data_IF_992650242743
#
_entry.id   IF_992650242743
#
_cell.length_a   1.000
_cell.length_b   1.000
_cell.length_c   1.000
_cell.angle_alpha   90.00
_cell.angle_beta   90.00
_cell.angle_gamma   90.00
#
_symmetry.space_group_name_H-M   'P 1'
#
loop_
_entity.id
_entity.type
_entity.pdbx_description
1 polymer ?
#
# COMPACT_ATOMS: atom_id res chain seq x y z
N UNK A 1 2.46 5.92 -2.49
CA UNK A 1 2.67 5.70 -4.07
C UNK A 1 3.09 3.68 -4.20
N UNK A 2 3.83 2.99 -3.91
CA UNK A 2 3.78 1.63 -3.86
C UNK A 2 2.95 0.92 -4.01
N UNK A 3 1.95 1.58 -3.19
CA UNK A 3 0.68 0.89 -3.37
C UNK A 3 -0.42 1.95 -4.18
N UNK A 4 -1.35 1.12 -5.22
CA UNK A 4 -1.94 2.16 -5.94
C UNK A 4 -3.38 1.26 -5.92
N UNK A 5 -4.30 1.37 -4.94
CA UNK A 5 -5.79 1.36 -5.14
C UNK A 5 -6.78 1.89 -5.40
N UNK A 6 -6.55 2.70 -5.86
CA UNK A 6 -7.47 3.75 -5.99
C UNK A 6 -8.47 4.70 -5.32
N UNK A 7 -7.73 4.76 -4.06
CA UNK A 7 -7.88 5.72 -2.69
C UNK A 7 -6.51 6.83 -2.77
N UNK A 8 -7.17 8.19 -2.98
CA UNK A 8 -6.40 9.14 -2.53
C UNK A 8 -6.15 9.47 -1.17
N UNK A 9 -4.86 9.40 -0.65
CA UNK A 9 -4.97 9.57 0.96
C UNK A 9 -5.20 11.39 1.05
N UNK A 10 -6.19 11.59 2.24
CA UNK A 10 -6.56 12.68 2.49
C UNK A 10 -6.37 13.38 4.10
N UNK A 11 -5.83 11.96 4.68
CA UNK A 11 -5.79 12.22 6.16
C UNK A 11 -4.34 11.23 6.68
N UNK A 12 -3.35 12.20 7.24
CA UNK A 12 -2.21 11.52 7.53
C UNK A 12 -2.04 11.82 9.30
N UNK A 13 -1.87 10.74 10.04
CA UNK A 13 -1.17 11.25 11.62
C UNK A 13 -0.61 9.80 11.90
N UNK A 14 0.86 10.58 12.13
CA UNK A 14 1.50 9.95 13.03
C UNK A 14 1.38 10.11 14.61
N UNK A 15 1.90 8.75 15.21
CA UNK A 15 1.63 9.08 16.80
C UNK A 15 3.35 8.61 17.64
N UNK A 16 3.78 9.02 18.34
CA UNK A 16 4.60 8.99 19.33
C UNK A 16 4.49 7.75 20.84
N UNK A 17 5.34 7.14 20.83
CA UNK A 17 5.12 6.93 22.55
C UNK A 17 6.95 7.81 22.82
N UNK A 18 7.06 7.07 24.37
CA UNK A 18 7.73 8.08 25.09
C UNK A 18 9.20 6.87 24.77
N UNK A 19 9.12 5.73 24.32
CA UNK A 19 10.42 5.05 23.77
C UNK A 19 10.58 5.05 22.45
N UNK A 20 10.07 6.24 21.73
CA UNK A 20 10.17 6.41 20.31
C UNK A 20 9.97 5.14 19.30
N UNK A 21 8.85 4.26 19.80
CA UNK A 21 8.03 3.63 18.87
C UNK A 21 6.56 4.36 18.06
N UNK A 22 6.54 4.44 17.53
CA UNK A 22 5.74 4.94 16.54
C UNK A 22 4.66 4.18 15.74
N UNK A 23 3.49 4.68 15.34
CA UNK A 23 2.49 4.13 14.31
C UNK A 23 2.06 5.48 13.56
N UNK A 24 1.43 4.92 12.11
CA UNK A 24 0.94 5.60 11.16
C UNK A 24 -0.42 5.28 10.54
N UNK A 25 -1.92 6.15 11.31
CA UNK A 25 -2.76 5.79 10.56
C UNK A 25 -2.71 6.79 9.34
N UNK A 26 -3.16 6.27 8.18
CA UNK A 26 -3.78 7.26 7.08
C UNK A 26 -4.97 6.82 6.12
N UNK A 27 -5.97 7.62 6.09
CA UNK A 27 -7.70 7.32 5.09
C UNK A 27 -6.84 7.88 3.73
N UNK A 28 -7.16 7.04 2.99
CA UNK A 28 -7.94 6.94 1.76
C UNK A 28 -9.51 7.27 1.42
N UNK A 29 -9.84 7.79 0.40
CA UNK A 29 -10.86 8.27 -0.20
C UNK A 29 -10.46 7.99 -1.65
N UNK A 30 -11.78 7.64 -2.06
CA UNK A 30 -12.49 7.02 -3.59
C UNK A 30 -13.51 7.87 -3.56
N UNK A 31 -13.87 8.48 -4.14
CA UNK A 31 -14.85 9.86 -4.18
C UNK A 31 -16.00 9.11 -5.38
N UNK A 32 -15.70 8.69 -6.27
CA UNK A 32 -17.10 8.24 -6.71
C UNK A 32 -17.65 6.88 -6.41
N UNK A 33 -16.77 6.38 -6.07
CA UNK A 33 -17.46 5.02 -5.03
C UNK A 33 -18.25 5.15 -3.71
N UNK A 34 -17.86 6.59 -2.55
CA UNK A 34 -18.47 6.79 -1.89
C UNK A 34 -17.45 5.96 -0.66
N UNK A 35 -16.39 5.40 -0.58
CA UNK A 35 -15.58 4.41 -0.32
C UNK A 35 -14.30 5.03 0.53
N UNK A 36 -14.20 4.72 1.47
CA UNK A 36 -12.93 4.97 2.54
C UNK A 36 -12.06 3.61 2.60
N UNK A 37 -10.54 3.82 2.98
CA UNK A 37 -10.09 2.77 3.38
C UNK A 37 -8.68 3.12 4.12
N UNK A 38 -8.59 2.35 5.13
CA UNK A 38 -7.39 3.10 6.37
C UNK A 38 -6.18 2.27 5.85
N UNK A 39 -5.41 2.59 6.26
CA UNK A 39 -3.63 2.21 5.80
C UNK A 39 -3.17 2.43 7.51
N UNK A 40 -2.52 1.27 7.82
CA UNK A 40 -1.95 0.97 9.59
C UNK A 40 -0.62 0.75 9.32
N UNK A 41 0.69 1.98 9.78
CA UNK A 41 2.04 1.07 10.00
C UNK A 41 1.75 1.33 11.37
N UNK A 42 2.89 0.02 11.73
CA UNK A 42 3.74 0.45 12.44
C UNK A 42 4.80 -0.24 13.15
N UNK A 43 6.03 0.75 13.79
CA UNK A 43 7.04 0.58 14.02
C UNK A 43 7.48 -0.80 14.54
N UNK A 44 6.64 -1.00 15.55
CA UNK A 44 6.94 -2.82 16.27
C UNK A 44 7.16 -3.89 14.77
N UNK A 45 8.09 -4.32 14.67
CA UNK A 45 7.83 -5.80 13.98
C UNK A 45 7.89 -5.26 12.27
N UNK A 46 8.26 -3.61 12.15
CA UNK A 46 8.34 -3.21 10.39
C UNK A 46 10.04 -3.78 10.14
N UNK A 47 9.92 -4.53 8.85
CA UNK A 47 11.20 -4.99 8.59
C UNK A 47 11.91 -4.41 7.36
N UNK A 48 11.00 -3.98 6.93
CA UNK A 48 11.06 -3.50 5.17
C UNK A 48 9.60 -1.97 5.34
N UNK A 49 10.39 -0.79 4.60
CA UNK A 49 9.18 0.00 4.08
C UNK A 49 8.99 0.03 2.78
N UNK A 50 9.12 -1.14 2.13
CA UNK A 50 8.90 -1.63 0.38
C UNK A 50 8.20 -2.88 0.29
N UNK A 51 8.44 -3.88 1.46
CA UNK A 51 7.72 -5.30 1.42
C UNK A 51 7.00 -5.35 2.84
N UNK A 52 5.72 -5.78 2.77
CA UNK A 52 4.58 -5.26 3.34
C UNK A 52 4.65 -4.60 4.50
N UNK A 53 4.93 -3.35 4.48
CA UNK A 53 5.11 -2.49 5.46
C UNK A 53 4.09 -2.03 6.17
N UNK A 54 2.79 -2.42 5.52
CA UNK A 54 1.54 -2.26 6.26
C UNK A 54 1.23 -3.11 7.04
N UNK A 55 0.89 -2.73 8.63
CA UNK A 55 0.41 -3.58 9.59
C UNK A 55 -1.19 -3.99 9.21
N UNK A 56 -1.42 -3.05 8.74
CA UNK A 56 -2.99 -3.92 8.52
C UNK A 56 -3.58 -2.53 7.10
N UNK A 57 -4.66 -3.18 6.17
CA UNK A 57 -5.41 -2.40 5.17
C UNK A 57 -6.76 -2.91 5.31
N UNK A 58 -7.57 -1.61 5.79
CA UNK A 58 -8.91 -1.77 5.95
C UNK A 58 -9.58 -0.89 5.79
N UNK A 59 -10.83 -1.70 4.68
CA UNK A 59 -11.79 -1.21 3.38
C UNK A 59 -12.24 -2.01 2.43
N UNK A 60 -13.36 -1.80 1.69
CA UNK A 60 -13.50 -2.71 0.79
C UNK A 60 -12.37 -2.91 -0.87
N UNK A 61 -12.61 -3.93 -1.30
CA UNK A 61 -11.54 -4.47 -1.77
C UNK A 61 -11.70 -3.28 -3.19
N UNK A 62 -10.83 -3.04 -3.65
CA UNK A 62 -10.62 -2.22 -5.28
C UNK A 62 -10.53 -3.18 -6.15
N UNK A 63 -11.08 -3.06 -7.18
CA UNK A 63 -11.06 -3.46 -8.55
C UNK A 63 -9.76 -4.10 -9.58
N UNK A 64 -8.67 -2.77 -9.24
CA UNK A 64 -7.77 -3.19 -10.09
C UNK A 64 -6.97 -2.41 -8.70
N UNK A 65 -5.91 -3.19 -8.29
CA UNK A 65 -4.60 -2.58 -7.50
C UNK A 65 -2.83 -2.74 -8.19
N UNK A 66 -2.53 -2.17 -8.26
CA UNK A 66 -0.76 -1.77 -8.14
C UNK A 66 -0.18 -1.92 -6.89
N UNK A 67 0.19 -3.18 -6.37
CA UNK A 67 1.09 -3.33 -5.25
C UNK A 67 2.42 -3.84 -5.63
N UNK A 68 3.50 -3.12 -5.40
CA UNK A 68 4.71 -3.33 -5.89
C UNK A 68 5.38 -3.45 -4.04
N UNK A 69 4.31 -3.38 -3.01
CA UNK A 69 4.61 -3.64 -2.09
C UNK A 69 4.35 -5.06 -1.27
N UNK A 70 4.03 -5.56 -2.27
CA UNK A 70 3.41 -7.51 -1.99
C UNK A 70 4.73 -7.82 -1.84
N UNK A 71 5.26 -9.46 -1.33
CA UNK A 71 6.13 -10.10 -1.25
C UNK A 71 6.37 -10.36 -2.36
N UNK A 72 5.57 -11.33 -2.98
CA UNK A 72 5.77 -11.59 -4.77
C UNK A 72 5.74 -10.52 -5.67
N UNK A 73 6.16 -8.74 -5.47
CA UNK A 73 6.31 -7.77 -6.60
C UNK A 73 7.96 -7.99 -6.46
N UNK A 74 8.60 -8.66 -5.90
CA UNK A 74 10.14 -8.63 -5.35
C UNK A 74 10.76 -8.36 -6.84
N UNK A 75 10.19 -9.25 -7.89
CA UNK A 75 11.55 -8.90 -9.07
C UNK A 75 11.11 -7.52 -9.74
N UNK A 76 9.89 -7.15 -9.93
CA UNK A 76 9.37 -5.90 -10.07
C UNK A 76 10.45 -4.74 -9.29
N UNK A 77 9.99 -4.73 -7.64
CA UNK A 77 11.12 -4.13 -7.04
C UNK A 77 13.07 -4.11 -7.47
N UNK A 78 13.28 -5.23 -7.82
CA UNK A 78 14.76 -4.93 -8.31
C UNK A 78 14.84 -4.71 -10.11
N UNK A 79 13.79 -4.52 -10.92
CA UNK A 79 13.84 -4.13 -11.92
C UNK A 79 13.63 -2.76 -12.00
N UNK A 80 12.76 -2.50 -11.64
CA UNK A 80 12.34 -0.81 -11.78
C UNK A 80 13.48 0.10 -11.71
N UNK A 81 14.32 -0.18 -10.25
CA UNK A 81 15.57 1.21 -10.22
C UNK A 81 16.49 0.64 -11.53
N UNK A 82 16.56 -0.17 -12.04
CA UNK A 82 17.54 -0.19 -13.05
C UNK A 82 17.09 0.32 -14.33
N UNK A 83 15.84 0.16 -14.24
CA UNK A 83 15.29 0.81 -15.60
C UNK A 83 15.10 2.29 -15.55
N UNK A 84 15.09 2.58 -14.35
CA UNK A 84 15.16 4.32 -13.95
C UNK A 84 16.38 4.75 -14.30
N UNK A 85 17.53 3.68 -14.10
CA UNK A 85 18.84 4.24 -14.25
C UNK A 85 19.50 4.15 -16.25
N UNK A 86 18.09 4.08 -16.96
CA UNK A 86 18.49 4.04 -18.22
C UNK A 86 17.97 5.23 -18.83
N UNK A 87 18.50 5.94 -19.72
CA UNK A 87 18.50 6.88 -20.63
C UNK A 87 16.91 7.28 -20.84
N UNK A 88 16.39 8.74 -20.52
CA UNK A 88 14.68 8.79 -20.66
C UNK A 88 14.13 8.93 -21.88
N UNK A 89 14.92 9.50 -23.21
CA UNK A 89 14.28 8.79 -23.93
C UNK A 89 14.60 7.59 -24.56
N UNK A 90 14.89 6.71 -23.91
CA UNK A 90 14.95 5.01 -24.27
C UNK A 90 13.58 4.50 -23.80
N UNK A 91 13.06 4.90 -22.28
CA UNK A 91 11.53 5.07 -21.73
C UNK A 91 10.94 5.19 -22.33
N UNK A 92 10.52 6.55 -22.89
CA UNK A 92 9.64 6.65 -23.51
C UNK A 92 9.29 6.35 -24.74
N UNK A 93 10.74 6.14 -25.76
CA UNK A 93 10.23 5.45 -26.82
C UNK A 93 9.33 4.23 -26.32
N UNK A 94 10.40 3.11 -25.74
CA UNK A 94 9.18 1.86 -25.52
C UNK A 94 7.66 1.78 -24.72
N UNK A 95 7.62 2.90 -24.30
CA UNK A 95 6.21 3.20 -23.96
C UNK A 95 5.49 3.72 -24.90
N UNK A 96 6.19 4.55 -25.84
CA UNK A 96 5.25 4.84 -26.98
C UNK A 96 4.97 3.27 -28.15
N UNK A 97 6.29 2.98 -27.78
CA UNK A 97 5.74 1.69 -28.93
C UNK A 97 4.79 0.68 -27.93
N UNK A 98 4.55 0.51 -26.78
CA UNK A 98 3.45 -0.24 -25.82
C UNK A 98 1.97 0.53 -26.06
N UNK A 99 2.22 1.79 -26.46
CA UNK A 99 0.90 2.32 -26.52
C UNK A 99 0.30 1.67 -28.55
N UNK A 100 1.14 0.78 -29.17
CA UNK A 100 0.53 0.69 -30.08
C UNK A 100 0.33 -1.06 -30.33
N UNK A 101 0.79 -1.73 -29.47
CA UNK A 101 0.48 -3.03 -29.08
C UNK A 101 -0.70 -3.80 -28.63
N UNK A 102 -1.62 -4.76 -29.04
CA UNK A 102 -2.19 -5.42 -28.23
C UNK A 102 -1.93 -5.92 -26.76
N UNK A 103 -2.42 -5.27 -25.95
CA UNK A 103 -1.85 -5.86 -24.61
C UNK A 103 -3.11 -6.71 -24.01
N UNK A 104 -2.81 -7.48 -22.51
CA UNK A 104 -3.42 -8.29 -22.11
C UNK A 104 -4.55 -7.19 -21.59
N UNK A 105 -6.40 -7.29 -21.24
CA UNK A 105 -6.68 -6.25 -20.42
C UNK A 105 -5.98 -5.27 -19.01
N UNK A 106 -5.47 -6.19 -18.34
CA UNK A 106 -5.02 -6.07 -16.87
C UNK A 106 -3.86 -4.39 -17.32
N UNK A 107 -2.96 -4.75 -18.86
CA UNK A 107 -1.94 -3.97 -18.86
C UNK A 107 -3.01 -2.77 -20.08
N UNK A 108 -4.10 -2.86 -20.43
CA UNK A 108 -4.26 -1.73 -21.37
C UNK A 108 -4.73 -0.78 -20.02
N UNK A 109 -5.67 -1.08 -18.76
CA UNK A 109 -6.16 0.29 -17.81
C UNK A 109 -4.63 0.31 -17.27
N UNK A 110 -3.66 -0.25 -17.17
CA UNK A 110 -2.38 0.59 -16.93
C UNK A 110 -1.70 1.95 -17.59
N UNK A 111 -1.97 1.45 -19.13
CA UNK A 111 -1.64 2.10 -19.96
C UNK A 111 -2.75 3.56 -20.67
N UNK A 112 -4.00 3.47 -20.35
CA UNK A 112 -4.32 4.10 -20.41
C UNK A 112 -4.72 5.74 -19.29
N UNK A 113 -3.78 5.27 -18.28
CA UNK A 113 -3.52 6.23 -17.51
C UNK A 113 -2.20 7.01 -17.29
N UNK A 114 -1.31 6.28 -18.29
CA UNK A 114 -0.16 7.07 -18.97
C UNK A 114 0.02 7.91 -20.12
N UNK A 115 0.65 9.19 -20.08
CA UNK A 115 0.95 9.97 -20.72
C UNK A 115 2.62 10.09 -21.19
N UNK A 116 3.25 9.63 -22.31
CA UNK A 116 4.32 9.67 -22.47
C UNK A 116 5.36 10.75 -22.48
N UNK A 117 4.21 11.96 -22.77
CA UNK A 117 4.93 13.17 -22.84
C UNK A 117 5.32 14.03 -21.70
N UNK A 118 4.32 13.60 -20.74
CA UNK A 118 4.42 14.21 -19.28
C UNK A 118 5.26 13.44 -18.36
N UNK A 119 5.69 12.13 -18.72
CA UNK A 119 6.32 11.49 -18.17
C UNK A 119 7.96 11.34 -18.35
N UNK A 120 8.28 12.06 -19.37
CA UNK A 120 9.21 13.01 -20.12
C UNK A 120 10.48 13.20 -18.78
N UNK A 121 10.01 14.41 -18.09
CA UNK A 121 10.58 15.42 -16.76
C UNK A 121 10.68 14.00 -15.93
N UNK A 122 9.52 13.23 -15.49
CA UNK A 122 9.70 12.31 -14.50
C UNK A 122 11.23 11.27 -14.66
N UNK A 123 11.35 10.87 -15.55
CA UNK A 123 12.30 9.60 -16.25
C UNK A 123 13.83 10.19 -16.05
N UNK A 124 13.72 11.79 -16.73
CA UNK A 124 14.77 12.60 -16.60
C UNK A 124 15.66 12.49 -14.76
N UNK A 125 14.41 13.01 -14.05
CA UNK A 125 14.22 13.02 -12.59
C UNK A 125 14.86 11.41 -12.26
N UNK A 126 14.39 10.43 -12.13
CA UNK A 126 14.41 9.16 -11.54
C UNK A 126 16.10 8.73 -11.99
N UNK A 127 16.46 9.21 -13.52
CA UNK A 127 17.55 8.93 -14.24
C UNK A 127 18.36 9.88 -13.72
N UNK A 128 18.26 11.05 -13.22
CA UNK A 128 19.71 11.97 -12.71
C UNK A 128 19.73 11.11 -11.40
N UNK A 129 18.68 10.99 -10.37
CA UNK A 129 18.63 10.72 -9.09
C UNK A 129 19.73 9.12 -8.68
N UNK A 130 19.96 8.27 -9.92
CA UNK A 130 20.31 7.06 -9.71
C UNK A 130 20.88 5.96 -8.48
N UNK A 131 19.29 6.20 -8.32
CA UNK A 131 18.17 5.76 -6.81
C UNK A 131 19.35 3.73 -7.08
N UNK A 132 19.96 3.79 -5.43
CA UNK A 132 20.44 2.37 -5.70
C UNK A 132 19.42 1.00 -5.36
N UNK A 133 18.40 1.47 -5.15
CA UNK A 133 17.01 0.43 -4.66
C UNK A 133 15.63 1.37 -4.94
N UNK A 134 14.79 -0.08 -4.60
CA UNK A 134 13.64 0.81 -4.65
C UNK A 134 13.28 1.72 -3.34
N UNK A 135 13.36 1.36 -2.45
CA UNK A 135 13.25 2.28 -1.44
C UNK A 135 13.62 4.02 -1.66
N UNK A 136 15.18 3.86 -1.96
CA UNK A 136 15.52 5.03 -2.36
C UNK A 136 14.98 5.56 -3.61
N UNK A 137 14.59 4.97 -4.61
CA UNK A 137 13.75 5.83 -5.61
C UNK A 137 12.40 5.98 -5.30
N UNK A 138 11.78 5.68 -4.56
CA UNK A 138 10.41 5.76 -3.94
C UNK A 138 10.62 7.46 -3.64
N UNK A 139 12.05 7.75 -3.02
CA UNK A 139 11.74 8.62 -2.40
C UNK A 139 12.24 10.02 -3.47
N UNK A 140 12.71 9.79 -4.51
CA UNK A 140 12.68 10.68 -5.66
C UNK A 140 11.59 11.82 -6.15
N UNK A 141 12.26 13.40 -6.03
CA UNK A 141 11.38 14.07 -5.92
C UNK A 141 10.53 14.25 -7.19
N UNK A 142 9.05 14.35 -7.67
CA UNK A 142 8.60 14.51 -9.05
C UNK A 142 8.28 12.46 -9.34
N UNK A 143 8.95 11.75 -8.74
CA UNK A 143 8.59 10.69 -8.95
C UNK A 143 6.99 10.13 -8.26
N UNK A 144 5.79 10.41 -9.16
CA UNK A 144 4.65 10.05 -8.38
C UNK A 144 4.01 8.33 -8.86
N UNK A 145 2.96 8.76 -8.45
CA UNK A 145 2.41 7.20 -8.93
C UNK A 145 1.95 6.99 -10.16
N UNK A 146 1.86 8.09 -11.26
CA UNK A 146 2.04 7.56 -12.78
C UNK A 146 2.98 7.27 -12.99
N UNK A 147 4.33 7.72 -13.09
CA UNK A 147 5.61 7.48 -13.47
C UNK A 147 6.19 6.09 -12.76
N UNK A 148 5.73 5.88 -11.06
CA UNK A 148 6.40 4.53 -10.89
C UNK A 148 5.41 3.45 -11.68
N UNK A 149 4.04 3.51 -12.24
CA UNK A 149 3.02 2.55 -12.69
C UNK A 149 4.12 2.18 -14.03
N UNK A 150 4.49 3.79 -14.51
CA UNK A 150 4.97 3.50 -16.08
C UNK A 150 6.42 2.79 -16.17
N UNK A 151 7.23 3.06 -14.79
CA UNK A 151 8.02 1.76 -14.33
C UNK A 151 7.57 0.51 -14.35
N UNK A 152 6.90 -0.30 -13.91
CA UNK A 152 6.71 -0.98 -13.52
C UNK A 152 5.66 -1.94 -14.78
N UNK A 153 5.40 -1.04 -15.61
CA UNK A 153 4.81 -1.54 -16.81
C UNK A 153 6.13 -2.09 -17.97
N UNK A 154 7.05 -1.34 -18.02
CA UNK A 154 8.11 -1.52 -18.63
C UNK A 154 8.91 -2.82 -17.72
N UNK A 155 9.16 -2.76 -16.45
CA UNK A 155 9.49 -3.78 -15.84
C UNK A 155 9.03 -5.18 -16.39
N UNK A 156 7.65 -5.38 -16.16
CA UNK A 156 6.76 -6.55 -16.26
C UNK A 156 7.49 -7.02 -18.25
N UNK A 157 7.33 -5.76 -18.63
CA UNK A 157 7.54 -6.28 -19.95
C UNK A 157 8.65 -6.60 -20.64
N UNK A 158 9.75 -5.44 -20.75
CA UNK A 158 10.90 -5.59 -21.15
C UNK A 158 12.38 -6.80 -20.05
N UNK A 159 11.63 -6.97 -19.17
CA UNK A 159 12.60 -7.79 -17.77
C UNK A 159 11.76 -9.19 -17.67
N UNK A 160 10.54 -9.34 -18.01
CA UNK A 160 9.70 -10.17 -17.09
C UNK A 160 9.50 -10.71 -15.99
N UNK A 161 9.77 -9.03 -15.06
CA UNK A 161 9.94 -8.66 -13.56
C UNK A 161 8.43 -8.25 -13.19
N UNK A 162 7.10 -9.15 -13.21
CA UNK A 162 5.47 -8.86 -13.01
C UNK A 162 5.46 -7.74 -11.27
N UNK A 163 4.97 -6.96 -11.53
CA UNK A 163 4.31 -6.69 -10.18
C UNK A 163 3.21 -7.19 -9.98
N UNK A 164 2.99 -7.41 -8.48
CA UNK A 164 1.31 -7.78 -7.65
C UNK A 164 0.19 -7.39 -7.88
N UNK A 165 -1.00 -7.77 -8.64
CA UNK A 165 -2.09 -6.79 -8.56
C UNK A 165 -2.77 -7.61 -7.26
N UNK A 166 -2.17 -8.20 -5.99
CA UNK A 166 -3.19 -8.55 -4.92
C UNK A 166 -3.49 -7.36 -3.74
N UNK A 167 -4.52 -7.08 -3.69
CA UNK A 167 -5.02 -5.98 -2.66
C UNK A 167 -4.83 -6.71 -1.58
N UNK A 168 -3.94 -5.67 -0.57
CA UNK A 168 -4.10 -6.17 0.48
C UNK A 168 -5.00 -5.99 1.55
N UNK A 169 -6.06 -5.33 1.07
CA UNK A 169 -7.06 -5.24 2.21
C UNK A 169 -7.83 -6.27 2.68
N UNK A 170 -7.84 -6.71 4.22
CA UNK A 170 -7.84 -7.61 4.74
C UNK A 170 -9.48 -7.69 5.55
N UNK A 171 -9.81 -6.60 6.08
CA UNK A 171 -10.94 -6.37 6.59
C UNK A 171 -11.92 -5.77 5.97
N UNK A 172 -13.16 -5.91 5.86
CA UNK A 172 -14.73 -5.18 6.39
C UNK A 172 -14.60 -5.36 7.90
N UNK A 173 -15.10 -4.40 8.58
CA UNK A 173 -15.47 -4.32 10.09
C UNK A 173 -16.04 -5.57 10.43
N UNK A 174 -15.60 -6.19 11.53
CA UNK A 174 -16.57 -7.18 12.44
C UNK A 174 -17.41 -6.97 12.61
N UNK A 175 -17.79 -5.69 12.97
CA UNK A 175 -18.79 -4.70 13.78
C UNK A 175 -19.84 -3.75 12.79
N UNK A 176 -19.39 -4.39 11.75
CA UNK A 176 -20.35 -3.72 10.18
C UNK A 176 -19.56 -2.22 9.80
N UNK A 177 -19.92 -1.62 8.64
CA UNK A 177 -19.28 -0.36 7.82
C UNK A 177 -20.10 0.44 8.03
N UNK A 178 -19.58 1.79 8.09
CA UNK A 178 -20.58 3.05 8.37
C UNK A 178 -21.40 3.33 6.65
N UNK A 179 -20.86 2.49 5.48
CA UNK A 179 -20.89 2.43 4.34
C UNK A 179 -22.56 1.14 4.60
N UNK A 180 -22.56 0.76 5.61
CA UNK A 180 -23.48 -0.44 5.85
C UNK A 180 -23.11 -2.13 4.96
N UNK A 181 -21.23 -1.90 4.62
CA UNK A 181 -20.74 -3.02 4.25
C UNK A 181 -19.87 -4.09 5.36
N UNK A 182 -20.23 -4.98 5.60
CA UNK A 182 -21.36 -6.18 5.35
C UNK A 182 -22.31 -5.70 5.78
N UNK A 183 -22.81 -5.00 7.07
CA UNK A 183 -23.93 -4.70 7.53
C UNK A 183 -23.46 -3.27 8.09
N UNK A 184 -24.66 -2.40 8.25
CA UNK A 184 -24.45 -1.29 9.20
C UNK A 184 -23.72 -1.64 10.61
N UNK A 185 -23.33 -0.27 11.16
CA UNK A 185 -22.14 -0.34 12.63
C UNK A 185 -22.65 -1.04 13.60
N UNK A 186 -22.56 -1.96 14.20
CA UNK A 186 -23.42 -2.92 15.16
C UNK A 186 -23.18 -1.77 16.47
N UNK A 187 -23.70 -1.02 16.76
CA UNK A 187 -23.23 -0.11 17.96
C UNK A 187 -23.06 -1.04 19.53
N UNK A 188 -23.99 -1.85 19.47
CA UNK A 188 -23.96 -2.28 20.81
C UNK A 188 -22.87 -3.32 20.64
N UNK A 189 -22.60 -4.17 19.79
CA UNK A 189 -20.90 -5.52 20.03
C UNK A 189 -19.94 -4.43 19.69
N UNK A 190 -19.81 -3.26 19.31
CA UNK A 190 -18.98 -2.26 19.30
C UNK A 190 -18.49 -1.61 20.87
N UNK A 191 -19.13 -1.12 21.63
CA UNK A 191 -19.75 -0.59 22.86
C UNK A 191 -19.09 -1.66 24.11
N UNK A 192 -19.66 -3.15 23.45
CA UNK A 192 -19.31 -4.17 24.39
C UNK A 192 -17.87 -4.49 23.81
N UNK A 193 -16.97 -4.65 22.86
CA UNK A 193 -16.00 -4.77 22.78
C UNK A 193 -14.94 -4.09 23.34
N UNK A 194 -15.49 -2.62 23.22
CA UNK A 194 -14.78 -1.77 23.95
C UNK A 194 -14.42 -1.63 25.09
N UNK A 195 -15.62 -2.05 26.01
CA UNK A 195 -16.12 -1.96 27.17
C UNK A 195 -15.02 -3.30 27.71
N UNK A 196 -14.84 -4.57 27.26
CA UNK A 196 -13.69 -5.60 27.38
C UNK A 196 -12.34 -5.05 27.68
N UNK A 197 -12.00 -4.23 26.01
CA UNK A 197 -10.46 -4.27 25.89
C UNK A 197 -10.12 -3.26 27.17
N UNK A 198 -10.96 -1.77 27.77
CA UNK A 198 -10.63 -0.82 28.53
C UNK A 198 -10.62 -1.65 29.80
N UNK A 199 -11.23 -2.09 30.06
CA UNK A 199 -11.38 -3.42 31.52
C UNK A 199 -10.08 -4.12 31.48
N UNK A 200 -9.54 -4.68 30.62
CA UNK A 200 -8.41 -5.85 29.91
C UNK A 200 -7.23 -4.71 30.02
N UNK A 201 -6.94 -3.68 29.87
CA UNK A 201 -6.05 -2.92 29.43
C UNK A 201 -6.07 -2.28 31.27
N UNK A 202 -7.16 -1.39 31.73
CA UNK A 202 -7.55 -1.02 33.34
C UNK A 202 -6.34 -2.08 34.31
N UNK A 203 -7.03 -3.32 34.14
CA UNK A 203 -6.24 -4.63 35.21
C UNK A 203 -5.14 -4.62 35.00
N UNK A 204 -4.07 -4.63 33.78
CA UNK A 204 -3.12 -4.81 33.29
C UNK A 204 -1.97 -3.72 34.22
N UNK A 205 -2.45 -2.06 34.14
CA UNK A 205 -2.34 -1.52 34.64
C UNK A 205 -2.26 -1.36 36.40
N UNK A 206 -2.74 -2.55 36.67
CA UNK A 206 -3.40 -2.57 37.91
C UNK A 206 -2.36 -3.28 38.38
N UNK A 207 -1.50 -4.25 37.77
CA UNK A 207 -0.72 -5.67 37.48
C UNK A 207 -0.83 -6.49 37.34
N UNK A 208 -2.08 -7.17 37.23
CA UNK A 208 -3.63 -7.82 36.75
C UNK A 208 -2.95 -8.03 35.12
N UNK A 209 -1.75 -9.22 34.48
CA UNK A 209 -1.28 -9.33 33.39
C UNK A 209 -2.25 -10.59 32.81
N UNK A 210 -2.64 -11.43 32.89
CA UNK A 210 -2.86 -12.33 32.29
C UNK A 210 -3.52 -12.06 30.99
N UNK A 211 -5.23 -11.69 31.38
CA UNK A 211 -5.75 -10.92 30.03
C UNK A 211 -5.22 -10.58 29.30
N UNK A 212 -4.45 -9.30 29.05
CA UNK A 212 -3.48 -8.86 28.19
C UNK A 212 -2.91 -9.29 27.71
N UNK A 213 -1.85 -9.97 28.33
CA UNK A 213 -1.17 -11.18 27.78
C UNK A 213 -2.20 -12.18 26.81
N UNK A 214 -2.39 -12.84 27.13
CA UNK A 214 -3.74 -13.83 26.55
C UNK A 214 -3.59 -12.78 25.13
N UNK A 215 -4.29 -11.49 25.54
CA UNK A 215 -5.28 -10.42 23.94
C UNK A 215 -4.18 -10.16 23.19
N UNK A 216 -2.74 -10.27 24.33
CA UNK A 216 -1.63 -10.08 22.71
C UNK A 216 -1.12 -11.47 21.73
N UNK A 217 -1.13 -12.89 22.59
CA UNK A 217 -1.47 -13.69 22.26
C UNK A 217 -2.00 -13.81 20.90
N UNK A 218 -3.46 -13.17 20.95
CA UNK A 218 -4.83 -13.38 20.04
C UNK A 218 -4.19 -14.06 18.46
N UNK A 219 -3.86 -12.73 18.04
CA UNK A 219 -3.42 -11.99 16.87
C UNK A 219 -2.34 -13.57 16.51
N UNK A 220 -1.58 -14.45 17.19
CA UNK A 220 -0.88 -15.52 16.43
C UNK A 220 -1.52 -17.07 16.76
N UNK A 221 -2.79 -16.89 17.12
CA UNK A 221 -3.88 -17.86 16.75
C UNK A 221 -4.36 -17.91 15.54
N UNK A 222 -4.49 -17.18 14.83
CA UNK A 222 -5.22 -16.73 14.09
C UNK A 222 -4.42 -16.40 12.58
N UNK A 223 -3.09 -16.04 12.59
CA UNK A 223 -2.28 -16.78 11.46
C UNK A 223 -2.45 -18.29 11.34
N UNK A 224 -3.20 -18.42 10.19
CA UNK A 224 -3.73 -19.34 8.84
C UNK A 224 -1.81 -19.52 8.54
N UNK A 225 -1.08 -20.90 8.17
CA UNK A 225 -0.35 -21.26 8.03
C UNK A 225 0.02 -20.40 6.24
#
# INVERSE_FOLDING_TARGET
>A
AALQDGFQIYHHVIFFDRQGRWCVVQQGMKEEARLARRYHWLSEGLQSFVVEPHAGVSGAKADLVLNLVAKEAEPAREAIPELAKRPPDTLVRELKHLQTLKLPERHALLLSDIDPKRLETVFLRTYEAQARDFETLLGVEGLGPKGLRALALLSELLYGAPASFRDPARFSYAHGGKDGTPYPVDRATYDRTISVLAQAVRRARLGEREELSLLRRLPLLFRSP
#
